data_IF_921986847873
#
_entry.id   IF_921986847873
#
_cell.length_a   1.000
_cell.length_b   1.000
_cell.length_c   1.000
_cell.angle_alpha   90.00
_cell.angle_beta   90.00
_cell.angle_gamma   90.00
#
_symmetry.space_group_name_H-M   'P 1'
#
loop_
_entity.id
_entity.type
_entity.pdbx_description
1 polymer ?
#
# COMPACT_ATOMS: atom_id res chain seq x y z
N UNK A 1 28.22 2.28 -23.42
CA UNK A 1 28.25 1.28 -25.04
C UNK A 1 27.00 1.11 -25.37
N UNK A 2 26.62 1.77 -25.97
CA UNK A 2 25.56 0.67 -26.78
C UNK A 2 26.22 -0.33 -27.73
N UNK A 3 25.40 -1.72 -27.60
CA UNK A 3 25.99 -2.91 -28.71
C UNK A 3 24.88 -2.81 -30.00
N UNK A 4 25.07 -2.96 -30.86
CA UNK A 4 23.81 -2.99 -32.25
C UNK A 4 22.50 -4.28 -31.47
N UNK A 5 23.15 -4.79 -30.50
CA UNK A 5 21.96 -5.83 -30.17
C UNK A 5 21.47 -5.29 -29.05
N UNK A 6 21.46 -4.14 -28.23
CA UNK A 6 20.80 -3.79 -27.43
C UNK A 6 20.32 -2.03 -27.41
N UNK A 7 19.56 -1.42 -27.76
CA UNK A 7 19.52 -0.12 -28.42
C UNK A 7 18.76 0.21 -27.02
N UNK A 8 19.47 1.62 -26.86
CA UNK A 8 18.92 2.40 -25.00
C UNK A 8 17.59 3.53 -26.17
N UNK A 9 16.11 3.08 -25.40
CA UNK A 9 15.79 4.34 -25.39
C UNK A 9 14.96 4.38 -24.20
N UNK A 10 15.14 5.79 -24.12
CA UNK A 10 14.90 6.85 -22.87
C UNK A 10 13.18 7.33 -22.78
N UNK A 11 12.83 7.41 -23.67
CA UNK A 11 11.21 7.75 -23.70
C UNK A 11 10.14 7.23 -23.63
N UNK A 12 10.53 5.25 -24.37
CA UNK A 12 9.57 4.61 -24.40
C UNK A 12 10.19 3.49 -24.44
N UNK A 13 10.64 2.78 -22.71
CA UNK A 13 11.77 1.67 -22.89
C UNK A 13 10.85 0.55 -22.56
N UNK A 14 11.67 -0.75 -23.53
CA UNK A 14 10.51 -1.79 -23.19
C UNK A 14 11.07 -2.55 -21.99
N UNK A 15 12.32 -2.46 -21.36
CA UNK A 15 12.52 -2.65 -20.21
C UNK A 15 13.63 -1.66 -19.62
N UNK A 16 12.80 -1.60 -18.37
CA UNK A 16 13.43 -0.49 -17.54
C UNK A 16 14.43 -1.41 -16.57
N UNK A 17 15.64 -1.12 -16.18
CA UNK A 17 16.96 -1.76 -15.34
C UNK A 17 16.75 -0.47 -14.24
N UNK A 18 16.29 -1.13 -13.34
CA UNK A 18 16.29 -0.29 -11.59
C UNK A 18 17.76 -0.55 -11.00
N UNK A 19 18.52 0.33 -10.42
CA UNK A 19 19.40 0.06 -9.16
C UNK A 19 19.05 0.55 -7.89
N UNK A 20 19.58 0.24 -6.68
CA UNK A 20 19.39 0.33 -5.56
C UNK A 20 20.82 0.56 -5.38
N UNK A 21 21.16 1.46 -4.78
CA UNK A 21 22.44 1.91 -3.91
C UNK A 21 21.88 1.74 -2.07
N UNK A 22 22.48 0.76 -1.35
CA UNK A 22 22.00 1.12 0.03
C UNK A 22 23.34 1.18 0.87
N UNK A 23 23.78 1.73 2.07
CA UNK A 23 24.74 1.72 2.64
C UNK A 23 25.07 2.93 3.60
N UNK A 24 26.00 2.98 4.40
CA UNK A 24 26.29 4.60 4.88
C UNK A 24 26.82 5.04 3.97
N UNK A 25 26.63 6.55 4.03
CA UNK A 25 27.26 7.75 3.00
C UNK A 25 28.57 8.53 3.65
N UNK A 26 28.63 8.41 5.09
CA UNK A 26 29.80 8.53 5.87
C UNK A 26 29.78 7.77 6.99
N UNK A 27 30.74 7.21 7.04
CA UNK A 27 31.30 6.77 8.58
C UNK A 27 30.37 6.86 9.84
N UNK A 28 30.41 6.10 11.03
CA UNK A 28 28.94 5.63 12.15
C UNK A 28 28.75 7.10 13.14
N UNK A 29 27.82 7.38 12.97
CA UNK A 29 26.73 8.69 13.68
C UNK A 29 26.46 8.06 14.66
N UNK A 30 26.28 6.82 15.50
CA UNK A 30 25.71 6.45 16.81
C UNK A 30 26.79 5.26 17.29
N UNK A 31 26.90 5.33 18.81
CA UNK A 31 28.15 4.39 19.55
C UNK A 31 27.61 3.01 19.21
N UNK A 32 26.53 2.45 18.99
CA UNK A 32 25.69 0.98 18.97
C UNK A 32 25.87 0.86 17.69
N UNK A 33 27.04 0.42 16.97
CA UNK A 33 27.39 0.11 15.66
C UNK A 33 26.88 -1.61 15.29
N UNK A 34 25.20 -1.76 15.26
CA UNK A 34 24.91 -2.64 14.59
C UNK A 34 25.37 -2.82 13.46
N UNK A 35 26.62 -3.02 13.22
CA UNK A 35 27.10 -3.19 11.83
C UNK A 35 27.94 -2.23 10.82
N UNK A 36 28.76 -2.53 10.49
CA UNK A 36 29.36 -1.75 9.50
C UNK A 36 28.86 -1.97 8.30
N UNK A 37 28.06 -1.95 7.81
CA UNK A 37 27.38 -2.85 6.12
C UNK A 37 28.09 -1.75 5.34
N UNK A 38 28.84 -2.25 4.25
CA UNK A 38 29.64 -2.10 3.19
C UNK A 38 28.35 -1.65 2.32
N UNK A 39 28.60 -0.73 1.77
CA UNK A 39 27.16 -0.52 0.33
C UNK A 39 27.24 -1.59 -0.35
N UNK A 40 25.76 -1.72 -0.43
CA UNK A 40 25.33 -3.05 -1.50
C UNK A 40 24.76 -2.45 -2.50
N UNK A 41 25.12 -3.02 -4.05
CA UNK A 41 24.41 -2.66 -5.18
C UNK A 41 23.33 -3.74 -4.96
N UNK A 42 21.91 -3.33 -5.39
CA UNK A 42 21.00 -4.04 -5.98
C UNK A 42 20.59 -3.55 -7.18
N UNK A 43 20.69 -5.13 -8.25
CA UNK A 43 19.94 -4.38 -9.75
C UNK A 43 19.14 -5.58 -10.64
N UNK A 44 17.93 -4.82 -11.21
CA UNK A 44 17.01 -6.12 -11.63
C UNK A 44 16.46 -5.00 -12.74
N UNK A 45 15.42 -6.25 -13.05
CA UNK A 45 14.44 -5.51 -14.17
C UNK A 45 12.89 -5.22 -13.84
N UNK A 46 12.67 -3.89 -13.95
CA UNK A 46 11.17 -3.41 -13.13
C UNK A 46 10.22 -4.49 -14.55
N UNK A 47 9.40 -4.76 -13.56
CA UNK A 47 7.88 -5.04 -13.84
C UNK A 47 7.18 -4.48 -14.64
N UNK A 48 7.14 -4.44 -15.87
CA UNK A 48 6.04 -3.74 -16.45
C UNK A 48 4.99 -3.30 -16.15
N UNK A 49 3.98 -4.11 -15.81
CA UNK A 49 3.17 -3.93 -15.41
C UNK A 49 2.80 -3.54 -13.49
N UNK A 50 3.91 -3.04 -12.82
CA UNK A 50 4.06 -2.78 -11.32
C UNK A 50 3.38 -1.39 -11.29
N UNK A 51 2.99 -0.77 -10.63
CA UNK A 51 2.41 0.09 -10.30
C UNK A 51 2.48 0.80 -8.97
N UNK A 52 2.74 1.49 -8.76
CA UNK A 52 2.31 2.11 -6.88
C UNK A 52 0.83 2.09 -7.23
N UNK A 53 0.01 1.61 -6.18
CA UNK A 53 -1.20 2.18 -5.67
C UNK A 53 -1.09 3.51 -5.31
N UNK A 54 -2.36 4.49 -6.10
CA UNK A 54 -2.58 5.95 -6.00
C UNK A 54 -3.77 5.24 -4.79
N UNK A 55 -3.77 6.33 -3.85
CA UNK A 55 -5.31 6.17 -2.71
C UNK A 55 -5.54 8.09 -2.94
N UNK A 56 -5.01 8.38 -4.10
CA UNK A 56 -6.56 9.90 -4.23
C UNK A 56 -7.33 9.51 -5.05
N UNK A 57 -8.37 10.70 -4.19
CA UNK A 57 -9.60 10.23 -4.66
C UNK A 57 -10.66 9.42 -2.80
N UNK A 58 -9.51 9.00 -2.16
CA UNK A 58 -9.86 7.79 -1.05
C UNK A 58 -9.80 8.19 0.00
N UNK A 59 -9.27 9.71 0.37
CA UNK A 59 -9.24 10.93 1.77
C UNK A 59 -10.78 10.39 2.81
N UNK A 60 -10.79 10.44 3.62
CA UNK A 60 -11.84 10.24 4.75
C UNK A 60 -12.90 11.60 4.53
N UNK A 61 -12.12 12.71 4.08
CA UNK A 61 -13.13 14.21 3.60
C UNK A 61 -13.47 14.21 2.30
N UNK A 62 -13.30 13.18 1.17
CA UNK A 62 -13.31 12.79 0.05
C UNK A 62 -14.60 12.13 0.34
N UNK A 63 -15.33 11.04 1.00
CA UNK A 63 -16.15 10.29 1.23
C UNK A 63 -17.32 11.08 1.23
N UNK A 64 -18.77 10.57 1.13
CA UNK A 64 -19.71 11.16 1.30
C UNK A 64 -20.45 10.89 2.42
N UNK A 65 -19.80 10.61 3.43
CA UNK A 65 -20.21 10.30 5.15
C UNK A 65 -18.98 10.55 5.47
N UNK A 66 -18.72 11.59 6.31
CA UNK A 66 -17.29 11.91 6.78
C UNK A 66 -17.41 12.06 8.42
N UNK A 67 -16.57 11.20 9.39
CA UNK A 67 -16.16 11.53 10.62
C UNK A 67 -14.69 12.17 11.28
N UNK A 68 -14.48 12.75 11.71
CA UNK A 68 -13.03 12.56 12.26
C UNK A 68 -12.19 11.62 13.18
N UNK A 69 -12.29 10.77 12.60
CA UNK A 69 -12.00 9.27 13.31
C UNK A 69 -11.53 7.84 12.44
N UNK A 70 -12.14 8.56 10.80
CA UNK A 70 -11.43 7.96 10.13
C UNK A 70 -9.87 7.35 9.81
N UNK A 71 -9.52 5.59 9.50
CA UNK A 71 -8.28 5.69 9.12
C UNK A 71 -7.82 6.09 7.54
N UNK A 72 -6.43 6.88 7.56
CA UNK A 72 -6.06 6.93 6.42
C UNK A 72 -6.00 5.86 5.29
N UNK A 73 -6.74 5.66 3.81
CA UNK A 73 -6.70 4.63 3.22
C UNK A 73 -5.17 3.79 3.27
N UNK A 74 -4.06 4.57 3.19
CA UNK A 74 -3.01 3.32 3.31
C UNK A 74 -2.59 2.74 4.50
N UNK A 75 -3.26 3.47 5.53
CA UNK A 75 -3.12 2.77 7.07
C UNK A 75 -4.08 1.30 7.05
N UNK A 76 -5.25 1.78 6.48
CA UNK A 76 -6.29 1.08 6.43
C UNK A 76 -5.91 -0.63 5.18
N UNK A 77 -4.86 -0.26 4.20
CA UNK A 77 -4.63 -1.32 3.40
C UNK A 77 -3.24 -1.69 3.99
N UNK A 78 -2.15 -1.36 5.45
CA UNK A 78 -1.62 -1.95 5.47
C UNK A 78 -2.08 -3.05 6.48
N UNK A 79 -2.86 -2.21 7.13
CA UNK A 79 -3.74 -3.93 8.33
C UNK A 79 -4.18 -4.80 7.63
N UNK A 80 -4.76 -4.95 6.61
CA UNK A 80 -5.64 -5.85 5.89
C UNK A 80 -4.01 -6.59 5.11
N UNK A 81 -2.97 -5.93 4.87
CA UNK A 81 -2.13 -6.92 4.58
C UNK A 81 -0.72 -7.89 5.28
N UNK A 82 -1.48 -7.06 6.61
CA UNK A 82 -0.34 -7.49 7.97
C UNK A 82 -1.21 -9.00 8.40
N UNK A 83 -2.64 -8.38 8.00
CA UNK A 83 -3.83 -9.85 8.26
C UNK A 83 -3.47 -11.13 7.82
N UNK A 84 -2.67 -10.44 6.29
CA UNK A 84 -2.84 -11.63 5.14
C UNK A 84 -1.52 -12.93 6.10
N UNK A 85 -1.85 -14.51 6.03
CA UNK A 85 -1.24 -15.54 6.30
C UNK A 85 -0.73 -16.04 5.34
N UNK A 86 0.85 -16.47 5.06
CA UNK A 86 1.53 -16.37 3.50
C UNK A 86 1.08 -18.11 3.59
N UNK A 87 0.45 -18.71 4.53
CA UNK A 87 -0.19 -20.12 4.14
C UNK A 87 -1.68 -20.32 3.64
N UNK A 88 -2.31 -19.05 3.48
CA UNK A 88 -3.45 -19.16 3.00
C UNK A 88 -4.09 -17.84 2.90
N UNK A 89 -5.22 -17.61 1.26
CA UNK A 89 -5.38 -16.73 0.52
C UNK A 89 -6.25 -15.72 1.62
N UNK A 90 -6.32 -14.83 1.76
CA UNK A 90 -7.35 -13.83 3.04
C UNK A 90 -8.96 -13.56 1.99
N UNK A 91 -9.77 -14.03 2.51
CA UNK A 91 -10.88 -14.15 2.04
C UNK A 91 -11.88 -13.37 2.35
N UNK A 92 -11.92 -13.08 3.65
CA UNK A 92 -12.76 -12.56 4.41
C UNK A 92 -12.19 -11.33 5.29
N UNK A 93 -12.22 -9.95 5.39
CA UNK A 93 -11.85 -9.09 6.88
C UNK A 93 -12.89 -9.02 7.61
N UNK A 94 -12.61 -9.07 9.02
CA UNK A 94 -14.32 -8.14 10.21
C UNK A 94 -13.42 -7.38 10.90
N UNK A 95 -13.95 -6.47 10.46
CA UNK A 95 -14.15 -5.20 11.30
C UNK A 95 -14.85 -5.03 12.29
N UNK A 96 -14.68 -5.27 13.41
CA UNK A 96 -15.89 -4.91 14.49
C UNK A 96 -16.20 -3.87 15.22
N UNK A 97 -15.59 -2.50 14.65
CA UNK A 97 -15.69 -1.13 15.11
C UNK A 97 -15.34 -0.45 13.88
N UNK A 98 -15.99 -0.34 12.52
CA UNK A 98 -16.24 0.27 11.47
C UNK A 98 -15.79 1.40 11.20
N UNK A 99 -16.51 2.27 12.51
CA UNK A 99 -16.46 3.82 12.08
C UNK A 99 -17.39 4.17 11.07
N UNK A 100 -16.19 4.82 10.11
CA UNK A 100 -16.56 5.13 8.47
C UNK A 100 -16.17 4.31 7.28
N UNK A 101 -16.16 3.17 7.79
CA UNK A 101 -15.74 2.16 6.84
C UNK A 101 -14.74 2.07 6.36
N UNK A 102 -13.23 2.91 6.77
CA UNK A 102 -12.17 2.94 6.14
C UNK A 102 -11.34 1.62 5.89
N UNK A 103 -11.18 0.52 6.74
CA UNK A 103 -10.65 -1.18 6.36
C UNK A 103 -11.79 -1.82 5.09
N UNK A 104 -13.16 -1.54 6.11
CA UNK A 104 -14.01 -2.65 4.50
C UNK A 104 -14.02 -1.69 3.22
N UNK A 105 -13.63 -0.50 2.93
CA UNK A 105 -13.28 0.02 1.67
C UNK A 105 -12.47 -0.37 1.06
N UNK A 106 -11.22 -0.50 1.63
CA UNK A 106 -9.74 -0.67 0.99
C UNK A 106 -10.25 -2.34 0.86
N UNK A 107 -10.76 -3.35 1.77
CA UNK A 107 -10.65 -4.24 1.78
C UNK A 107 -11.78 -4.93 0.44
N UNK A 108 -12.90 -4.25 0.16
CA UNK A 108 -13.50 -4.22 -0.79
C UNK A 108 -12.97 -4.08 -2.56
N UNK A 109 -12.10 -3.07 -1.98
CA UNK A 109 -11.17 -2.50 -3.41
C UNK A 109 -9.81 -3.16 -3.66
N UNK A 110 -9.85 -4.70 -2.75
CA UNK A 110 -9.05 -5.87 -3.26
C UNK A 110 -9.61 -7.31 -3.39
N UNK A 111 -11.09 -7.07 -3.60
CA UNK A 111 -12.03 -8.09 -4.11
C UNK A 111 -11.97 -8.82 -3.02
N UNK A 112 -12.17 -8.33 -1.59
CA UNK A 112 -11.68 -8.83 0.04
C UNK A 112 -13.33 -8.98 0.42
N UNK A 113 -13.42 -10.43 0.57
CA UNK A 113 -15.03 -9.71 1.25
C UNK A 113 -14.94 -9.16 2.97
N UNK A 114 -15.93 -8.83 3.45
CA UNK A 114 -16.16 -7.73 4.48
C UNK A 114 -16.81 -7.79 5.11
N UNK A 115 -16.81 -8.14 6.49
CA UNK A 115 -17.85 -7.91 7.53
C UNK A 115 -17.74 -6.98 8.92
N UNK A 116 -18.23 -5.75 8.88
CA UNK A 116 -18.64 -4.85 9.38
C UNK A 116 -19.28 -4.22 10.50
N UNK A 117 -18.88 -3.93 11.34
CA UNK A 117 -19.98 -3.55 12.74
C UNK A 117 -19.74 -2.39 13.02
N UNK A 118 -20.17 -1.48 14.09
CA UNK A 118 -20.50 -0.54 15.08
C UNK A 118 -21.25 -0.90 15.73
N UNK A 119 -21.54 -0.09 17.12
CA UNK A 119 -22.02 0.15 18.09
C UNK A 119 -23.08 1.32 17.76
N UNK A 120 -22.77 2.49 17.15
CA UNK A 120 -23.69 3.35 16.89
C UNK A 120 -23.81 2.87 15.08
N UNK A 121 -25.59 3.18 15.21
CA UNK A 121 -26.27 2.65 13.78
C UNK A 121 -25.92 3.55 12.74
N UNK A 122 -25.43 4.87 13.38
CA UNK A 122 -25.46 5.80 12.34
C UNK A 122 -23.79 5.81 11.60
N UNK A 123 -23.36 5.18 12.08
CA UNK A 123 -21.84 4.33 11.92
C UNK A 123 -21.96 3.39 10.94
N UNK A 124 -22.24 2.13 10.95
CA UNK A 124 -23.37 1.45 10.33
C UNK A 124 -23.57 2.05 8.73
N UNK A 125 -24.68 2.84 8.86
CA UNK A 125 -25.01 3.52 8.02
C UNK A 125 -24.11 4.40 6.98
N UNK A 126 -23.40 5.10 7.25
CA UNK A 126 -22.33 5.95 6.91
C UNK A 126 -21.32 5.33 6.09
N UNK A 127 -21.07 4.12 6.87
CA UNK A 127 -20.33 2.48 6.02
C UNK A 127 -20.65 2.38 4.91
N UNK A 128 -22.05 2.33 4.98
CA UNK A 128 -22.79 1.60 4.21
C UNK A 128 -23.16 2.45 2.61
N UNK A 129 -22.79 3.90 2.90
CA UNK A 129 -22.81 4.87 2.63
C UNK A 129 -21.84 5.19 1.39
N UNK A 130 -20.91 4.99 1.82
CA UNK A 130 -19.34 5.34 1.21
C UNK A 130 -19.11 4.35 0.95
N UNK A 131 -18.94 2.89 1.25
CA UNK A 131 -19.24 1.77 0.38
C UNK A 131 -19.86 1.09 -1.19
N UNK A 132 -21.41 2.35 -0.85
CA UNK A 132 -21.72 2.28 -1.81
C UNK A 132 -21.42 3.23 -3.09
N UNK A 133 -20.58 4.05 -2.96
CA UNK A 133 -19.81 5.26 -3.63
C UNK A 133 -18.80 4.87 -4.04
N UNK A 134 -18.11 3.58 -3.27
CA UNK A 134 -16.73 3.13 -3.97
C UNK A 134 -16.63 2.16 -5.41
#
# INVERSE_FOLDING_TARGET
>A
MSSESRSVDLEDPENIISVVISGPEDGPIHQDDIGQNSPIVVWGLSHPGWQRESYSGRAPTERPFFQPVSLDPRQARLLISLAHRRTSETKTVIDPFCGTGGIAIEAALQDIETLSSDLDSRMVEGTLENLASG
#
